data_IF_815445537640
#
_entry.id   IF_815445537640
#
_cell.length_a   1.000
_cell.length_b   1.000
_cell.length_c   1.000
_cell.angle_alpha   90.00
_cell.angle_beta   90.00
_cell.angle_gamma   90.00
#
_symmetry.space_group_name_H-M   'P 1'
#
loop_
_entity.id
_entity.type
_entity.pdbx_description
1 polymer ?
#
# COMPACT_ATOMS: atom_id res chain seq x y z
N UNK A 1 -6.56 -8.87 -5.79
CA UNK A 1 -6.28 -7.57 -6.67
C UNK A 1 -6.81 -6.72 -5.37
N UNK A 2 -5.58 -5.78 -5.18
CA UNK A 2 -6.42 -4.88 -4.19
C UNK A 2 -5.46 -3.95 -4.76
N UNK A 3 -6.54 -2.48 -4.99
CA UNK A 3 -6.12 -0.91 -5.68
C UNK A 3 -5.50 -0.25 -4.13
N UNK A 4 -5.05 0.80 -4.23
CA UNK A 4 -5.15 1.86 -3.57
C UNK A 4 -4.71 1.78 -2.19
N UNK A 5 -3.58 2.16 -1.62
CA UNK A 5 -3.66 2.71 -0.01
C UNK A 5 -4.64 4.53 0.29
N UNK A 6 -5.40 4.71 1.45
CA UNK A 6 -5.12 4.73 2.41
C UNK A 6 -6.25 4.77 3.19
N UNK A 7 -6.75 3.84 4.31
CA UNK A 7 -8.17 4.11 4.99
C UNK A 7 -7.90 4.37 5.93
N UNK A 8 -7.92 5.49 6.96
CA UNK A 8 -7.83 5.71 8.43
C UNK A 8 -8.93 5.41 9.25
N UNK A 9 -8.79 4.29 10.35
CA UNK A 9 -9.73 3.56 11.27
C UNK A 9 -10.01 4.39 12.26
N UNK A 10 -10.46 5.25 12.71
CA UNK A 10 -10.19 5.98 14.44
C UNK A 10 -10.80 5.32 15.40
N UNK A 11 -10.53 5.33 16.54
CA UNK A 11 -10.63 4.69 17.69
C UNK A 11 -11.59 3.95 18.01
N UNK A 12 -12.78 4.58 17.32
CA UNK A 12 -14.65 4.13 17.40
C UNK A 12 -14.86 3.21 16.36
N UNK A 13 -14.06 2.68 15.53
CA UNK A 13 -14.39 1.84 14.02
C UNK A 13 -15.54 2.96 12.98
N UNK A 14 -15.57 4.25 13.11
CA UNK A 14 -16.30 4.75 12.04
C UNK A 14 -15.42 5.29 10.91
N UNK A 15 -15.85 5.11 9.33
CA UNK A 15 -15.44 5.41 8.29
C UNK A 15 -15.22 6.58 8.40
N UNK A 16 -13.98 7.68 8.01
CA UNK A 16 -13.48 9.33 7.73
C UNK A 16 -13.11 8.97 6.32
N UNK A 17 -13.29 9.85 5.41
CA UNK A 17 -12.93 10.86 4.67
C UNK A 17 -11.45 11.31 5.24
N UNK A 18 -10.13 11.23 4.48
CA UNK A 18 -9.54 12.06 4.67
C UNK A 18 -9.39 13.69 3.93
N UNK A 19 -10.84 14.46 3.39
CA UNK A 19 -11.38 15.41 3.99
C UNK A 19 -11.38 16.01 5.30
N UNK A 20 -12.56 15.12 5.66
CA UNK A 20 -12.59 15.57 7.48
C UNK A 20 -11.36 15.96 8.21
N UNK A 21 -10.20 15.39 8.38
CA UNK A 21 -8.74 15.66 8.99
C UNK A 21 -8.46 17.18 8.50
N UNK A 22 -8.73 17.70 7.32
CA UNK A 22 -8.36 18.39 6.73
C UNK A 22 -8.96 19.61 7.94
N UNK A 23 -9.93 19.37 7.32
CA UNK A 23 -10.90 20.69 8.21
C UNK A 23 -11.32 20.83 10.22
N UNK A 24 -10.39 20.06 10.38
CA UNK A 24 -10.01 20.56 12.02
C UNK A 24 -9.26 21.58 12.56
N UNK A 25 -8.36 21.66 11.42
CA UNK A 25 -7.37 23.15 11.62
C UNK A 25 -6.94 23.95 10.89
N UNK A 26 -8.33 24.47 9.99
CA UNK A 26 -8.07 25.51 8.96
C UNK A 26 -9.62 25.38 8.46
N UNK A 27 -10.15 26.12 8.92
CA UNK A 27 -11.80 26.92 8.27
C UNK A 27 -11.40 27.58 7.02
N UNK A 28 -11.42 27.05 5.84
CA UNK A 28 -11.16 27.77 4.74
C UNK A 28 -12.26 29.21 4.85
N UNK A 29 -11.60 30.72 4.50
CA UNK A 29 -12.20 31.02 4.15
C UNK A 29 -13.27 31.44 3.37
N UNK A 30 -14.82 31.64 3.75
CA UNK A 30 -15.92 31.72 2.83
C UNK A 30 -15.68 32.99 2.33
N UNK A 31 -15.98 33.09 0.91
CA UNK A 31 -15.76 34.12 0.16
C UNK A 31 -17.19 34.29 -0.80
N UNK A 32 -17.46 35.54 -0.90
CA UNK A 32 -18.67 35.82 -1.89
C UNK A 32 -18.43 36.78 -3.01
N UNK A 33 -18.44 36.20 -4.22
CA UNK A 33 -18.48 37.37 -5.45
C UNK A 33 -19.95 37.63 -6.30
N UNK A 34 -19.76 38.69 -6.35
CA UNK A 34 -20.67 39.11 -7.41
C UNK A 34 -20.77 38.59 -9.24
N UNK A 35 -20.95 37.89 -9.70
CA UNK A 35 -21.27 37.87 -11.01
C UNK A 35 -22.67 37.92 -11.40
N UNK A 36 -22.82 38.64 -12.24
CA UNK A 36 -23.71 39.11 -13.32
C UNK A 36 -25.00 39.26 -12.37
N UNK A 37 -24.78 40.25 -11.31
CA UNK A 37 -25.65 40.43 -10.13
C UNK A 37 -26.37 39.19 -9.00
N UNK A 38 -25.32 38.22 -9.27
CA UNK A 38 -26.12 37.03 -8.20
C UNK A 38 -24.70 36.98 -7.48
N UNK A 39 -24.88 36.37 -5.83
CA UNK A 39 -23.75 36.41 -5.25
C UNK A 39 -23.49 35.39 -4.77
N UNK A 40 -22.00 34.78 -5.58
CA UNK A 40 -21.87 33.16 -5.33
C UNK A 40 -20.86 33.38 -3.86
N UNK A 41 -21.61 32.66 -3.51
CA UNK A 41 -20.34 32.05 -2.01
C UNK A 41 -20.13 30.71 -2.52
N UNK A 42 -18.95 30.74 -2.13
CA UNK A 42 -17.90 29.50 -2.08
C UNK A 42 -16.68 29.43 -0.80
N UNK A 43 -16.49 28.50 -0.26
CA UNK A 43 -15.23 28.55 0.47
C UNK A 43 -14.06 28.20 -0.45
N UNK A 44 -13.07 29.29 -0.14
CA UNK A 44 -11.62 29.69 -0.78
C UNK A 44 -10.82 28.29 -0.40
N UNK A 45 -11.30 27.25 -1.19
CA UNK A 45 -10.38 25.99 -0.99
C UNK A 45 -11.02 25.61 -2.26
N UNK A 46 -9.27 24.92 -3.07
CA UNK A 46 -8.66 24.47 -4.57
C UNK A 46 -8.55 22.80 -3.90
N UNK A 47 -9.97 22.05 -3.41
CA UNK A 47 -9.14 20.50 -3.67
C UNK A 47 -8.01 19.78 -4.48
N UNK A 48 -7.59 19.38 -3.94
CA UNK A 48 -6.30 18.53 -4.67
C UNK A 48 -7.00 17.14 -4.94
N UNK A 49 -7.03 16.65 -6.17
CA UNK A 49 -7.99 15.25 -6.70
C UNK A 49 -6.59 14.69 -6.88
N UNK A 50 -6.23 13.60 -5.83
CA UNK A 50 -5.16 12.42 -6.22
C UNK A 50 -5.80 11.30 -7.01
N UNK A 51 -5.14 10.87 -8.04
CA UNK A 51 -5.58 9.75 -8.66
C UNK A 51 -4.21 8.63 -8.74
N UNK A 52 -4.18 7.41 -7.83
CA UNK A 52 -3.47 6.17 -7.82
C UNK A 52 -4.06 5.26 -8.77
N UNK A 53 -2.89 4.31 -9.79
CA UNK A 53 -3.42 3.63 -9.99
C UNK A 53 -2.52 2.69 -10.49
N UNK A 54 -2.06 1.34 -9.40
CA UNK A 54 -1.32 0.49 -9.83
C UNK A 54 -1.82 -0.59 -10.51
N UNK A 55 -1.22 -1.38 -11.19
CA UNK A 55 -1.43 -2.46 -11.67
C UNK A 55 -0.43 -3.67 -11.78
N UNK A 56 -0.47 -4.83 -11.58
CA UNK A 56 0.07 -5.68 -11.19
C UNK A 56 0.28 -6.99 -12.37
N UNK A 57 1.09 -6.88 -12.99
CA UNK A 57 1.24 -8.44 -14.20
C UNK A 57 2.37 -9.18 -14.09
N UNK A 58 1.30 -10.31 -13.46
CA UNK A 58 2.21 -11.65 -13.00
C UNK A 58 3.27 -12.32 -14.20
N UNK A 59 4.42 -12.23 -14.19
CA UNK A 59 4.65 -13.15 -14.20
C UNK A 59 5.38 -14.82 -13.77
N UNK A 60 5.05 -15.53 -14.00
CA UNK A 60 5.21 -17.18 -13.30
C UNK A 60 5.73 -17.96 -14.43
N UNK A 61 6.84 -18.38 -13.67
CA UNK A 61 7.80 -20.05 -14.23
C UNK A 61 7.65 -20.95 -13.10
N UNK A 62 7.05 -22.00 -12.95
CA UNK A 62 7.07 -23.05 -12.46
C UNK A 62 7.53 -24.31 -13.10
N UNK A 63 8.42 -25.10 -12.48
CA UNK A 63 9.37 -26.57 -13.02
C UNK A 63 8.84 -27.27 -12.77
N UNK A 64 8.15 -28.79 -12.99
CA UNK A 64 8.28 -29.64 -12.13
C UNK A 64 9.48 -30.52 -11.99
N UNK A 65 10.03 -30.77 -10.97
CA UNK A 65 11.06 -31.95 -10.81
C UNK A 65 10.80 -33.09 -10.64
N UNK A 66 9.96 -33.45 -10.23
CA UNK A 66 8.95 -34.73 -10.06
C UNK A 66 7.66 -34.67 -10.14
N UNK A 67 6.65 -35.52 -10.06
CA UNK A 67 5.54 -35.78 -9.55
C UNK A 67 5.04 -34.75 -8.45
N UNK A 68 5.72 -35.01 -6.98
CA UNK A 68 5.96 -34.33 -6.12
C UNK A 68 6.31 -33.51 -6.18
N UNK A 69 7.30 -32.40 -6.21
CA UNK A 69 8.09 -31.37 -6.18
C UNK A 69 8.17 -30.40 -7.08
N UNK A 70 7.87 -29.72 -7.37
CA UNK A 70 7.66 -28.17 -8.03
C UNK A 70 8.81 -27.29 -7.60
N UNK A 71 9.40 -26.38 -8.29
CA UNK A 71 10.05 -24.63 -7.87
C UNK A 71 9.42 -24.22 -8.53
N UNK A 72 9.28 -22.99 -8.58
CA UNK A 72 9.09 -22.04 -8.86
C UNK A 72 9.56 -20.47 -8.75
N UNK A 73 9.55 -19.35 -9.64
CA UNK A 73 9.76 -18.32 -9.60
C UNK A 73 8.60 -17.29 -9.75
N UNK A 74 8.04 -16.47 -9.27
CA UNK A 74 6.59 -15.15 -9.46
C UNK A 74 7.50 -13.76 -9.52
N UNK A 75 7.89 -13.32 -10.65
CA UNK A 75 8.44 -11.92 -10.53
C UNK A 75 7.49 -10.80 -11.29
N UNK A 76 6.63 -10.10 -9.90
CA UNK A 76 5.86 -9.08 -10.58
C UNK A 76 6.06 -8.04 -11.44
N UNK A 77 5.69 -7.84 -12.65
CA UNK A 77 5.98 -6.72 -13.36
C UNK A 77 4.83 -5.46 -12.85
N UNK A 78 5.40 -4.28 -11.88
CA UNK A 78 4.22 -3.78 -11.13
C UNK A 78 4.20 -1.91 -12.46
N UNK A 79 3.12 -1.61 -12.81
CA UNK A 79 2.90 -0.23 -13.36
C UNK A 79 2.57 0.32 -12.14
N UNK A 80 2.58 2.15 -12.14
CA UNK A 80 2.02 2.50 -11.42
C UNK A 80 1.92 3.69 -12.21
N UNK A 81 0.48 4.55 -11.66
CA UNK A 81 0.56 5.89 -12.14
C UNK A 81 -0.19 6.87 -11.20
N UNK A 82 0.25 7.58 -10.46
CA UNK A 82 -0.15 8.97 -9.43
C UNK A 82 -0.06 10.23 -10.16
N UNK A 83 -1.20 10.90 -10.00
CA UNK A 83 -1.77 12.56 -10.58
C UNK A 83 -1.92 13.36 -9.83
N UNK A 84 -1.55 14.40 -9.60
CA UNK A 84 -2.72 15.38 -8.73
C UNK A 84 -3.35 16.09 -10.15
N UNK A 85 -4.27 16.59 -9.73
CA UNK A 85 -5.24 17.55 -10.37
C UNK A 85 -5.83 18.16 -9.76
N UNK A 86 -6.13 19.38 -10.39
CA UNK A 86 -7.02 20.47 -9.62
C UNK A 86 -8.33 20.58 -10.74
N UNK A 87 -9.14 21.27 -9.95
CA UNK A 87 -10.51 21.37 -10.24
C UNK A 87 -10.50 22.35 -11.43
N UNK A 88 -10.87 22.15 -12.52
CA UNK A 88 -11.05 22.97 -13.31
C UNK A 88 -12.47 23.96 -13.73
N UNK A 89 -11.75 24.99 -14.24
CA UNK A 89 -12.85 26.57 -14.29
C UNK A 89 -14.21 25.46 -15.46
N UNK A 90 -15.13 26.17 -15.46
CA UNK A 90 -16.24 26.16 -16.56
C UNK A 90 -16.12 25.77 -18.22
N UNK A 91 -14.85 26.48 -18.52
CA UNK A 91 -13.60 26.81 -19.43
C UNK A 91 -12.96 25.72 -20.10
N UNK A 92 -12.36 24.83 -18.73
CA UNK A 92 -11.54 24.13 -19.19
C UNK A 92 -10.53 24.21 -18.53
N UNK A 93 -9.71 25.61 -18.22
CA UNK A 93 -8.67 26.00 -17.59
C UNK A 93 -8.43 25.44 -15.88
N UNK A 94 -7.55 25.77 -15.10
CA UNK A 94 -7.44 25.35 -13.96
C UNK A 94 -8.30 26.27 -13.15
N UNK A 95 -8.60 25.79 -12.20
CA UNK A 95 -10.31 26.38 -11.29
C UNK A 95 -9.22 27.63 -10.43
N UNK A 96 -8.12 27.43 -10.29
CA UNK A 96 -7.00 28.58 -9.38
C UNK A 96 -5.64 27.58 -9.49
N UNK A 97 -4.70 28.35 -10.42
CA UNK A 97 -3.60 27.93 -10.89
C UNK A 97 -2.14 28.60 -9.81
N UNK A 98 -2.83 29.51 -9.32
CA UNK A 98 -2.19 30.38 -7.96
C UNK A 98 -2.24 29.37 -6.93
N UNK A 99 -3.66 28.76 -6.40
CA UNK A 99 -3.72 28.34 -5.42
C UNK A 99 -2.70 26.77 -5.54
N UNK A 100 -2.34 26.04 -6.94
CA UNK A 100 -1.62 25.53 -7.25
C UNK A 100 -0.07 25.30 -7.08
N UNK A 101 0.37 26.17 -7.33
CA UNK A 101 1.67 26.87 -7.55
C UNK A 101 1.68 27.70 -5.52
N UNK A 102 1.08 27.83 -5.04
CA UNK A 102 1.26 28.25 -3.58
C UNK A 102 1.50 26.99 -2.64
N UNK A 103 0.59 25.83 -2.96
CA UNK A 103 1.16 24.43 -2.62
C UNK A 103 2.48 23.91 -2.83
N UNK A 104 2.48 24.19 -4.34
CA UNK A 104 3.46 23.93 -4.24
C UNK A 104 4.96 24.19 -3.82
N UNK A 105 4.41 25.76 -3.67
CA UNK A 105 5.58 26.07 -2.87
C UNK A 105 5.43 26.51 -1.33
N UNK A 106 4.94 25.67 -0.67
CA UNK A 106 4.52 25.43 0.62
C UNK A 106 5.51 23.83 0.84
N UNK A 107 4.82 22.82 0.25
CA UNK A 107 5.59 21.65 -0.44
C UNK A 107 7.21 21.88 -0.11
N UNK A 108 7.62 22.33 -1.61
CA UNK A 108 9.00 22.44 -1.61
C UNK A 108 9.88 23.65 -0.75
N UNK A 109 9.00 24.29 -0.24
CA UNK A 109 10.28 25.17 1.32
C UNK A 109 10.88 24.15 1.97
N UNK A 110 11.79 24.88 2.29
CA UNK A 110 13.31 23.97 2.87
C UNK A 110 12.78 23.12 4.15
N UNK A 111 11.18 23.59 4.92
CA UNK A 111 10.79 23.24 5.71
C UNK A 111 10.51 21.84 5.67
N UNK A 112 9.90 21.62 4.11
CA UNK A 112 8.68 20.52 4.26
C UNK A 112 9.85 19.47 2.74
N UNK A 113 10.63 20.19 2.01
CA UNK A 113 11.65 19.29 0.77
C UNK A 113 10.62 18.21 0.17
N UNK A 114 9.40 18.78 0.07
CA UNK A 114 8.45 17.60 -0.98
C UNK A 114 9.19 17.96 -2.45
N UNK A 115 8.79 16.63 -3.42
CA UNK A 115 8.90 17.68 -4.71
C UNK A 115 7.36 18.16 -5.35
N UNK A 116 7.46 19.02 -6.38
CA UNK A 116 6.49 19.47 -6.70
C UNK A 116 5.28 18.65 -7.18
N UNK A 117 3.98 18.82 -6.96
CA UNK A 117 2.61 18.19 -7.37
C UNK A 117 1.83 18.79 -8.38
N UNK A 118 1.82 19.95 -9.08
CA UNK A 118 1.62 20.57 -10.12
C UNK A 118 1.90 20.07 -11.21
N UNK A 119 1.24 20.15 -12.34
CA UNK A 119 1.83 19.40 -13.89
C UNK A 119 2.23 17.43 -13.70
N UNK A 120 2.17 17.12 -12.45
CA UNK A 120 2.61 15.42 -12.61
C UNK A 120 1.93 14.85 -14.25
N UNK A 121 2.86 14.72 -14.48
CA UNK A 121 2.51 14.11 -16.32
C UNK A 121 2.23 12.38 -16.27
N UNK A 122 1.51 12.20 -16.82
CA UNK A 122 1.10 10.60 -16.83
C UNK A 122 2.23 9.58 -17.12
N UNK A 123 2.99 9.86 -16.32
CA UNK A 123 4.49 9.10 -16.75
C UNK A 123 4.00 7.98 -16.20
N UNK A 124 3.60 6.89 -16.68
CA UNK A 124 3.76 5.76 -16.46
C UNK A 124 4.98 4.72 -16.09
N UNK A 125 5.49 4.42 -14.60
CA UNK A 125 6.98 4.03 -14.61
C UNK A 125 5.91 2.63 -13.83
N UNK A 126 6.98 1.33 -14.93
CA UNK A 126 7.37 0.21 -14.62
C UNK A 126 8.60 -0.28 -13.91
N UNK A 127 7.95 -0.99 -12.61
CA UNK A 127 9.22 -1.68 -11.45
C UNK A 127 8.65 -3.16 -11.54
N UNK A 128 10.28 -3.64 -11.23
CA UNK A 128 9.40 -4.76 -10.43
C UNK A 128 9.46 -4.48 -9.28
N UNK A 129 8.37 -5.66 -8.58
CA UNK A 129 8.12 -5.47 -7.42
C UNK A 129 8.64 -6.97 -6.88
N UNK A 130 8.73 -7.32 -5.83
CA UNK A 130 8.80 -8.33 -4.95
C UNK A 130 8.99 -9.57 -5.71
N UNK A 131 10.39 -10.25 -6.15
CA UNK A 131 10.56 -11.20 -6.38
C UNK A 131 10.25 -12.79 -5.56
N UNK A 132 9.24 -13.95 -5.68
CA UNK A 132 9.68 -14.65 -4.74
C UNK A 132 9.80 -15.82 -5.48
N UNK A 133 10.27 -17.03 -4.64
CA UNK A 133 11.10 -18.38 -5.62
C UNK A 133 10.17 -19.10 -3.95
N UNK A 134 9.54 -20.28 -4.75
CA UNK A 134 8.98 -21.04 -4.29
C UNK A 134 9.50 -22.48 -4.37
N UNK A 135 9.12 -23.29 -3.18
CA UNK A 135 9.31 -24.61 -3.33
C UNK A 135 7.93 -25.39 -2.93
N UNK A 136 7.29 -26.43 -4.16
CA UNK A 136 5.75 -26.93 -3.73
C UNK A 136 5.98 -28.57 -3.23
N UNK A 137 5.77 -29.52 -2.27
CA UNK A 137 5.87 -29.94 -1.89
C UNK A 137 4.64 -30.92 -2.24
N UNK A 138 3.64 -31.43 -3.10
CA UNK A 138 2.89 -32.79 -2.73
C UNK A 138 2.84 -33.93 -1.60
N UNK A 139 2.15 -33.92 -0.69
CA UNK A 139 1.99 -34.92 0.30
C UNK A 139 1.05 -35.62 -0.15
N UNK A 140 -0.10 -35.61 -0.41
CA UNK A 140 -0.84 -36.61 -0.58
C UNK A 140 -1.73 -36.64 -1.89
N UNK A 141 -1.76 -37.20 -2.80
CA UNK A 141 -2.69 -37.26 -4.18
C UNK A 141 -3.61 -37.93 -3.90
N UNK A 142 -4.99 -38.16 -4.38
CA UNK A 142 -5.84 -39.89 -4.49
C UNK A 142 -7.11 -38.87 -5.16
N UNK A 143 -8.17 -39.76 -5.53
CA UNK A 143 -8.81 -39.61 -6.63
C UNK A 143 -9.52 -38.24 -6.08
N UNK A 144 -9.99 -38.35 -4.63
CA UNK A 144 -11.29 -36.96 -4.28
C UNK A 144 -10.29 -36.23 -3.05
N UNK A 145 -8.67 -35.92 -2.89
CA UNK A 145 -8.44 -35.76 -1.97
C UNK A 145 -6.63 -35.20 -2.46
N UNK A 146 -6.39 -34.14 -2.22
CA UNK A 146 -4.89 -33.49 -2.57
C UNK A 146 -4.82 -32.42 -1.43
N UNK A 147 -3.43 -32.84 -1.11
CA UNK A 147 -2.30 -31.54 0.43
C UNK A 147 -1.32 -31.60 -0.28
N UNK A 148 -0.87 -30.09 -0.44
CA UNK A 148 0.51 -29.60 -0.56
C UNK A 148 1.25 -28.76 0.52
N UNK A 149 2.30 -28.38 0.44
CA UNK A 149 2.88 -27.59 1.59
C UNK A 149 3.82 -26.87 0.29
N UNK A 150 4.32 -25.29 0.55
CA UNK A 150 4.93 -24.53 -0.47
C UNK A 150 5.29 -23.62 0.32
N UNK A 151 6.79 -23.66 0.42
CA UNK A 151 7.47 -22.49 1.26
C UNK A 151 8.19 -21.55 0.42
N UNK A 152 7.71 -20.39 0.49
CA UNK A 152 7.98 -19.29 -0.63
C UNK A 152 8.76 -18.19 0.37
N UNK A 153 10.11 -17.66 -0.61
CA UNK A 153 11.08 -16.99 -0.14
C UNK A 153 10.61 -15.65 -1.03
N UNK A 154 10.61 -14.02 -0.50
CA UNK A 154 9.89 -13.02 -1.35
C UNK A 154 11.70 -12.11 -1.03
N UNK A 155 11.81 -11.45 -1.59
CA UNK A 155 13.36 -10.99 -2.00
C UNK A 155 12.85 -9.23 -2.35
N UNK A 156 13.53 -8.45 -1.61
CA UNK A 156 13.57 -7.28 -1.40
C UNK A 156 13.93 -6.71 -2.85
N UNK A 157 13.19 -6.64 -3.97
CA UNK A 157 13.54 -6.58 -5.11
C UNK A 157 13.00 -4.73 -5.91
N UNK A 158 11.56 -5.13 -5.38
CA UNK A 158 10.63 -4.23 -5.72
C UNK A 158 11.40 -2.43 -4.98
N UNK A 159 10.67 -1.84 -6.09
CA UNK A 159 11.37 -0.31 -5.79
C UNK A 159 10.61 0.03 -4.23
N UNK A 160 11.00 0.88 -3.61
CA UNK A 160 10.93 1.28 -1.93
C UNK A 160 10.58 2.67 -2.56
N UNK A 161 9.18 3.09 -2.03
CA UNK A 161 8.83 4.38 -1.91
C UNK A 161 10.29 5.35 -1.04
N UNK A 162 10.09 6.53 -2.20
CA UNK A 162 10.68 7.76 -1.25
C UNK A 162 9.87 8.63 0.13
N UNK A 163 10.28 8.81 1.11
CA UNK A 163 9.65 9.48 2.11
C UNK A 163 9.24 11.53 1.68
N UNK A 164 10.30 11.59 0.73
CA UNK A 164 10.30 13.17 -0.11
C UNK A 164 9.15 13.24 -0.85
N UNK A 165 9.10 12.49 -1.42
CA UNK A 165 7.65 12.29 -2.55
C UNK A 165 6.68 11.99 -2.67
N UNK A 166 5.30 12.36 -2.06
CA UNK A 166 4.06 12.36 -2.13
C UNK A 166 3.56 11.50 -2.85
N UNK A 167 4.03 11.28 -4.10
CA UNK A 167 3.33 10.32 -4.83
C UNK A 167 4.36 9.29 -5.62
N UNK A 168 5.51 8.92 -4.57
CA UNK A 168 6.24 7.48 -5.03
C UNK A 168 5.63 6.56 -4.39
N UNK A 169 4.98 5.37 -5.19
CA UNK A 169 4.54 4.43 -4.35
C UNK A 169 5.75 3.05 -4.77
N UNK A 170 5.38 2.67 -3.42
CA UNK A 170 6.01 1.14 -3.44
C UNK A 170 5.71 0.24 -4.21
N UNK A 171 6.46 -0.45 -5.06
CA UNK A 171 6.17 -1.98 -5.64
C UNK A 171 6.80 -2.98 -5.07
N UNK A 172 7.08 -2.77 -3.82
CA UNK A 172 7.47 -3.57 -2.49
C UNK A 172 7.59 -3.23 -1.37
N UNK A 173 7.61 -3.92 -0.41
CA UNK A 173 8.11 -3.13 1.07
C UNK A 173 9.58 -3.59 1.00
N UNK A 174 10.29 -3.93 0.01
CA UNK A 174 11.71 -4.14 0.14
C UNK A 174 12.33 -4.99 1.38
N UNK A 175 11.69 -5.93 1.53
CA UNK A 175 12.05 -7.14 2.74
C UNK A 175 12.45 -8.73 2.03
N UNK A 176 13.17 -9.13 3.32
CA UNK A 176 12.87 -10.32 2.67
C UNK A 176 11.78 -11.13 3.69
N UNK A 177 11.13 -12.06 2.82
CA UNK A 177 10.54 -12.80 3.90
C UNK A 177 10.52 -14.01 3.35
N UNK A 178 9.41 -15.02 4.47
CA UNK A 178 9.63 -16.29 4.38
C UNK A 178 8.36 -16.52 4.87
N UNK A 179 7.57 -17.42 3.89
CA UNK A 179 6.27 -17.82 4.05
C UNK A 179 6.08 -19.47 3.86
N UNK A 180 5.49 -19.82 4.33
CA UNK A 180 4.31 -21.46 4.54
C UNK A 180 3.35 -21.33 4.40
N UNK A 181 2.85 -22.15 3.50
CA UNK A 181 1.65 -22.34 3.18
C UNK A 181 1.30 -24.00 3.13
N UNK A 182 0.29 -23.64 3.00
CA UNK A 182 -0.54 -25.47 2.89
C UNK A 182 -1.95 -25.58 2.82
N UNK A 183 -1.67 -26.08 1.49
CA UNK A 183 -3.27 -25.80 0.40
C UNK A 183 -4.21 -27.32 0.42
N UNK A 184 -5.12 -27.70 0.53
CA UNK A 184 -5.94 -29.01 0.82
C UNK A 184 -6.82 -28.77 -0.71
N UNK A 185 -7.11 -29.58 -1.45
CA UNK A 185 -8.39 -30.29 -1.83
C UNK A 185 -8.89 -31.28 -2.02
N UNK A 186 -10.28 -31.10 -1.77
CA UNK A 186 -11.31 -32.25 -1.39
C UNK A 186 -12.53 -31.86 -2.44
N UNK A 187 -12.46 -33.33 -3.62
CA UNK A 187 -13.78 -33.49 -4.29
C UNK A 187 -15.24 -34.28 -3.40
N UNK A 188 -16.18 -34.16 -3.44
CA UNK A 188 -17.32 -34.16 -2.50
C UNK A 188 -18.25 -34.70 -3.56
N UNK A 189 -18.79 -36.28 -3.69
CA UNK A 189 -19.94 -36.05 -4.31
C UNK A 189 -19.68 -35.87 -6.22
N UNK A 190 -18.89 -35.93 -6.64
CA UNK A 190 -17.76 -35.88 -8.02
C UNK A 190 -18.40 -34.44 -8.44
N UNK A 191 -19.24 -33.75 -7.37
CA UNK A 191 -19.66 -32.42 -7.92
C UNK A 191 -19.24 -31.11 -7.02
N UNK A 192 -18.76 -31.56 -5.86
CA UNK A 192 -18.62 -30.19 -4.54
C UNK A 192 -17.10 -30.30 -4.22
N UNK A 193 -16.15 -29.34 -5.01
CA UNK A 193 -14.84 -29.18 -4.34
C UNK A 193 -14.68 -28.02 -3.37
N UNK A 194 -13.79 -28.58 -2.34
CA UNK A 194 -13.30 -27.68 -1.10
C UNK A 194 -11.92 -27.41 -1.38
N UNK A 195 -11.84 -26.44 -1.33
CA UNK A 195 -10.28 -25.90 -1.50
C UNK A 195 -10.03 -24.90 -0.28
N UNK A 196 -8.78 -25.11 0.49
CA UNK A 196 -8.26 -24.54 1.86
C UNK A 196 -6.71 -24.18 1.71
N UNK A 197 -6.41 -23.01 1.82
CA UNK A 197 -5.18 -22.63 1.99
C UNK A 197 -4.72 -21.78 3.35
N UNK A 198 -3.96 -22.67 4.28
CA UNK A 198 -2.89 -21.92 5.18
C UNK A 198 -2.08 -20.84 4.68
N UNK A 199 -1.68 -19.83 5.32
CA UNK A 199 -0.55 -19.35 5.10
C UNK A 199 0.04 -18.55 6.32
N UNK A 200 1.27 -18.79 6.76
CA UNK A 200 1.80 -17.93 7.63
C UNK A 200 3.38 -17.23 7.12
N UNK A 201 3.45 -16.12 7.63
CA UNK A 201 4.51 -15.54 6.46
C UNK A 201 5.45 -14.86 7.44
N UNK A 202 6.54 -14.90 8.45
CA UNK A 202 7.86 -14.18 9.16
C UNK A 202 8.28 -13.30 8.44
N UNK A 203 7.94 -11.67 8.64
CA UNK A 203 8.85 -10.80 7.98
C UNK A 203 10.04 -10.21 8.91
N UNK A 204 11.21 -10.36 7.74
CA UNK A 204 12.50 -10.32 8.57
C UNK A 204 12.85 -8.80 8.67
N UNK A 205 13.15 -8.30 10.33
CA UNK A 205 13.52 -7.47 10.28
C UNK A 205 14.21 -6.45 9.83
N UNK A 206 14.53 -4.97 9.01
CA UNK A 206 15.04 -3.88 8.26
C UNK A 206 14.88 -3.17 8.68
N UNK A 207 15.62 -1.92 7.46
CA UNK A 207 15.47 -0.31 8.13
C UNK A 207 14.82 0.67 6.81
N UNK A 208 14.67 1.59 7.33
CA UNK A 208 13.50 2.70 6.33
C UNK A 208 13.51 3.54 6.77
N UNK A 209 13.50 4.42 5.63
CA UNK A 209 13.65 5.83 5.95
C UNK A 209 12.56 6.34 6.29
N UNK A 210 11.94 7.13 6.98
CA UNK A 210 10.79 7.45 7.47
C UNK A 210 11.03 9.38 7.95
N UNK A 211 9.97 9.96 7.74
CA UNK A 211 9.87 11.21 8.44
C UNK A 211 8.95 10.96 10.04
N UNK A 212 9.66 11.01 10.85
CA UNK A 212 9.08 10.66 12.47
C UNK A 212 8.26 11.77 12.87
N UNK A 213 7.06 11.40 12.65
CA UNK A 213 5.97 12.61 13.47
C UNK A 213 4.67 11.52 13.72
N UNK A 214 3.47 12.56 14.22
CA UNK A 214 1.96 11.98 15.39
C UNK A 214 1.38 11.63 13.93
N UNK A 215 0.79 10.83 13.41
CA UNK A 215 -0.28 10.72 12.12
C UNK A 215 -1.31 11.31 12.18
N UNK A 216 -1.41 12.41 13.30
CA UNK A 216 -2.73 13.73 13.18
C UNK A 216 -1.99 14.93 12.72
N UNK A 217 -0.25 14.98 12.27
CA UNK A 217 -0.21 15.94 11.15
C UNK A 217 -0.08 15.50 9.83
N UNK A 218 -0.56 16.23 8.75
CA UNK A 218 -0.20 15.97 7.37
C UNK A 218 0.85 16.40 7.01
N UNK A 219 1.94 17.28 7.35
CA UNK A 219 3.21 17.76 6.73
C UNK A 219 4.16 17.67 7.72
N UNK A 220 4.72 16.31 7.88
CA UNK A 220 5.73 16.15 8.64
C UNK A 220 7.42 16.90 7.74
N UNK A 221 7.57 17.90 9.04
CA UNK A 221 9.20 18.53 8.20
C UNK A 221 10.09 17.75 8.18
N UNK A 222 10.66 17.95 6.53
CA UNK A 222 12.07 17.28 6.16
C UNK A 222 12.96 17.14 7.30
N UNK A 223 13.16 18.43 8.40
CA UNK A 223 14.17 17.90 9.66
C UNK A 223 13.88 16.27 10.83
N UNK A 224 12.59 16.17 10.54
CA UNK A 224 12.29 14.45 10.82
C UNK A 224 12.66 13.19 10.51
N UNK A 225 13.28 13.43 9.47
CA UNK A 225 13.90 12.19 8.63
C UNK A 225 14.93 11.74 9.26
N UNK A 226 14.66 10.35 9.25
CA UNK A 226 15.39 9.12 10.21
C UNK A 226 15.56 8.05 9.50
N UNK A 227 16.47 7.18 9.53
CA UNK A 227 16.90 6.13 9.27
C UNK A 227 16.30 5.07 10.42
N UNK A 228 14.99 4.24 10.45
CA UNK A 228 14.82 3.33 11.37
C UNK A 228 14.88 1.90 11.28
N UNK A 229 15.56 1.00 12.84
CA UNK A 229 15.00 -0.21 12.42
C UNK A 229 13.26 -0.49 12.26
N UNK A 230 13.45 -1.60 11.70
CA UNK A 230 11.34 -1.15 11.04
C UNK A 230 11.08 -3.21 11.00
N UNK A 231 10.19 -3.69 11.82
CA UNK A 231 9.81 -4.80 12.05
C UNK A 231 8.05 -4.76 11.55
N UNK A 232 7.80 -5.27 10.43
CA UNK A 232 5.87 -4.94 10.13
C UNK A 232 5.62 -6.27 10.43
N UNK A 233 5.98 -7.48 11.54
CA UNK A 233 5.85 -8.40 12.17
C UNK A 233 5.01 -9.58 11.11
N UNK A 234 5.03 -10.73 11.96
CA UNK A 234 4.23 -11.54 11.27
C UNK A 234 2.79 -11.87 10.97
N UNK A 235 1.97 -12.31 10.09
CA UNK A 235 1.09 -12.95 9.27
C UNK A 235 0.69 -14.38 9.35
N UNK A 236 -0.24 -14.29 9.54
CA UNK A 236 -1.39 -15.36 9.28
C UNK A 236 -2.64 -15.09 8.35
N UNK A 237 -2.71 -15.80 7.43
CA UNK A 237 -3.92 -15.88 6.47
C UNK A 237 -4.74 -17.28 6.23
N UNK A 238 -6.00 -17.37 6.08
CA UNK A 238 -6.78 -18.57 5.75
C UNK A 238 -7.57 -18.04 4.71
N UNK A 239 -7.54 -19.28 3.41
CA UNK A 239 -8.72 -18.66 2.13
C UNK A 239 -9.76 -20.47 2.05
N UNK A 240 -10.98 -20.02 2.37
CA UNK A 240 -11.62 -21.20 1.75
C UNK A 240 -12.47 -21.09 0.48
N UNK A 241 -12.58 -21.52 -0.41
CA UNK A 241 -13.11 -21.66 -1.58
C UNK A 241 -13.70 -23.10 -1.92
N UNK A 242 -15.48 -23.07 -1.39
CA UNK A 242 -16.15 -24.65 -2.00
C UNK A 242 -16.52 -24.07 -3.79
N UNK A 243 -16.53 -24.67 -4.74
CA UNK A 243 -17.02 -24.89 -5.88
C UNK A 243 -17.48 -25.78 -6.10
N UNK A 244 -18.77 -25.15 -6.52
CA UNK A 244 -20.09 -26.69 -7.19
C UNK A 244 -20.23 -26.36 -8.50
N UNK A 245 -19.48 -27.93 -9.19
CA UNK A 245 -19.75 -28.32 -10.61
C UNK A 245 -20.62 -28.40 -11.21
N UNK A 246 -21.29 -28.11 -12.33
CA UNK A 246 -22.98 -28.48 -12.70
C UNK A 246 -22.67 -29.01 -14.21
N UNK A 247 -21.26 -29.24 -15.05
CA UNK A 247 -20.80 -30.21 -15.91
C UNK A 247 -19.14 -29.93 -15.59
N UNK A 248 -18.49 -30.57 -16.93
CA UNK A 248 -17.44 -30.43 -17.31
C UNK A 248 -17.02 -28.77 -17.09
N UNK A 249 -17.58 -27.98 -17.79
CA UNK A 249 -16.97 -26.80 -18.46
C UNK A 249 -17.64 -25.44 -17.25
N UNK A 250 -18.46 -25.92 -16.58
CA UNK A 250 -19.25 -25.01 -16.11
C UNK A 250 -19.28 -25.75 -14.13
N UNK A 251 -18.95 -24.24 -13.42
CA UNK A 251 -18.45 -24.48 -11.97
C UNK A 251 -18.89 -22.78 -11.43
N UNK A 252 -19.53 -22.80 -9.90
CA UNK A 252 -19.52 -21.67 -9.82
C UNK A 252 -19.07 -21.78 -8.23
N UNK A 253 -18.51 -20.99 -7.28
CA UNK A 253 -17.73 -21.07 -6.46
C UNK A 253 -17.72 -19.43 -5.51
N UNK A 254 -17.31 -19.32 -4.64
CA UNK A 254 -17.18 -18.46 -3.67
C UNK A 254 -15.59 -18.75 -2.39
N UNK A 255 -15.03 -17.61 -2.55
CA UNK A 255 -14.32 -17.61 -1.82
C UNK A 255 -14.55 -16.37 -0.30
N UNK A 256 -13.98 -17.13 0.25
CA UNK A 256 -14.15 -16.69 2.02
C UNK A 256 -12.32 -16.31 2.57
N UNK A 257 -12.12 -15.09 2.98
CA UNK A 257 -10.49 -15.52 3.57
C UNK A 257 -10.71 -14.95 4.85
N UNK A 258 -9.66 -14.64 5.59
CA UNK A 258 -9.09 -14.14 6.81
C UNK A 258 -7.89 -14.08 7.10
N UNK A 259 -7.36 -12.40 7.03
CA UNK A 259 -5.78 -11.97 7.28
C UNK A 259 -5.67 -11.24 8.16
N UNK A 260 -4.54 -11.96 9.00
CA UNK A 260 -4.36 -10.98 10.18
C UNK A 260 -2.62 -10.70 10.68
N UNK A 261 -2.23 -9.40 10.55
CA UNK A 261 -0.67 -8.92 10.81
C UNK A 261 -0.65 -8.78 12.19
N UNK A 262 0.99 -8.85 12.78
CA UNK A 262 1.06 -8.02 13.75
C UNK A 262 1.08 -6.61 13.41
N UNK A 263 1.38 -5.64 14.34
CA UNK A 263 1.64 -3.97 14.17
C UNK A 263 3.06 -3.63 13.38
N UNK A 264 3.40 -3.01 13.19
CA UNK A 264 4.56 -2.86 12.65
C UNK A 264 5.63 -2.08 13.76
N UNK A 265 6.35 -2.30 13.91
CA UNK A 265 7.16 -1.64 15.18
C UNK A 265 8.38 -0.68 14.72
N UNK A 266 8.83 0.48 14.72
CA UNK A 266 9.77 1.50 14.33
C UNK A 266 10.29 1.66 15.46
N UNK A 267 11.80 1.64 15.64
CA UNK A 267 12.81 2.15 16.79
C UNK A 267 13.49 2.57 16.18
N UNK A 268 14.58 3.55 16.47
CA UNK A 268 15.61 4.38 16.42
C UNK A 268 16.62 3.29 15.94
N UNK A 269 17.89 2.97 15.74
CA UNK A 269 18.91 2.48 15.33
C UNK A 269 19.87 2.89 16.31
N UNK A 270 19.54 3.75 16.83
CA UNK A 270 20.58 4.03 18.10
C UNK A 270 19.83 5.39 18.86
N UNK A 271 20.88 5.29 20.17
CA UNK A 271 20.42 6.85 21.06
C UNK A 271 20.22 8.32 20.00
N UNK A 272 22.00 7.81 19.29
CA UNK A 272 22.32 8.78 18.94
C UNK A 272 21.17 9.44 17.82
N UNK A 273 20.64 8.44 16.86
CA UNK A 273 19.57 9.32 15.55
C UNK A 273 18.54 9.61 16.73
N UNK A 274 18.24 9.12 17.92
CA UNK A 274 16.96 9.96 18.70
C UNK A 274 17.48 11.25 18.92
N UNK A 275 18.78 11.44 19.89
CA UNK A 275 18.77 12.33 20.01
C UNK A 275 19.40 13.48 18.43
N UNK A 276 19.62 12.95 17.61
CA UNK A 276 19.45 14.11 16.50
C UNK A 276 18.52 14.25 15.41
N UNK A 277 17.45 13.74 15.96
CA UNK A 277 15.99 13.89 15.50
C UNK A 277 15.90 15.04 16.35
N UNK A 278 15.93 14.79 17.34
CA UNK A 278 15.27 15.93 18.79
C UNK A 278 15.93 16.69 18.76
N UNK A 279 16.88 16.95 18.34
CA UNK A 279 18.19 18.04 18.08
C UNK A 279 17.17 19.33 16.87
N UNK A 280 17.17 18.35 15.39
CA UNK A 280 16.61 19.17 14.98
C UNK A 280 15.04 19.48 14.63
N UNK A 281 14.29 18.70 15.68
CA UNK A 281 13.15 18.98 15.66
C UNK A 281 12.79 20.08 16.70
N UNK A 282 14.20 20.21 17.54
CA UNK A 282 13.79 20.81 18.65
C UNK A 282 12.86 20.23 20.07
N UNK A 283 12.57 19.48 20.33
CA UNK A 283 11.84 18.39 21.00
C UNK A 283 12.30 16.69 20.43
N UNK A 284 12.27 15.75 21.57
CA UNK A 284 12.26 14.52 21.33
C UNK A 284 10.95 13.56 20.59
N UNK A 285 11.11 12.78 19.98
CA UNK A 285 10.30 12.21 18.91
C UNK A 285 9.98 10.58 19.11
N UNK A 286 9.46 10.21 19.24
CA UNK A 286 9.14 8.73 19.85
C UNK A 286 9.67 8.08 18.40
N UNK A 287 10.10 6.68 18.06
CA UNK A 287 9.35 6.12 16.67
C UNK A 287 8.31 5.21 16.75
N UNK A 288 8.14 5.42 17.95
CA UNK A 288 6.57 4.40 17.95
C UNK A 288 5.35 5.53 17.65
N UNK A 289 5.21 6.26 17.02
CA UNK A 289 3.97 7.12 17.19
C UNK A 289 3.80 6.79 15.26
N UNK A 290 4.56 6.21 14.75
CA UNK A 290 4.52 5.47 13.27
C UNK A 290 3.45 4.88 13.53
#
# INVERSE_FOLDING_TARGET
MITTWERQFTNNGHEQRISNSLFAETRPSFGCTRINGFVVCRYNFTPVLVREERRVTPLALDFGITNRIAVGVYAPLVRVNTRAGFPLDSVGGLGAPGAAARLDSILSDTTYGFGPIHGTSRRRRFFAGDVEVNAKYRVIESHNYALSGTIVVRLPTGHQDSPNHLFDLSTGDHQTDIELQVAQDVTLFDRLSLNALVRAGRQQPGTRERRVGPQSVLLIPHAALAMLNWDPGDYLGVDIAPMLRFGKDFAVGFTAGYWTQTRDRYTYRSTQDSLDVATRLGSPVSAAVL
#
